data_IF_213178388852
#
_entry.id   IF_213178388852
#
_cell.length_a   1.000
_cell.length_b   1.000
_cell.length_c   1.000
_cell.angle_alpha   90.00
_cell.angle_beta   90.00
_cell.angle_gamma   90.00
#
_symmetry.space_group_name_H-M   'P 1'
#
loop_
_entity.id
_entity.type
_entity.pdbx_description
1 polymer ?
#
# COMPACT_ATOMS: atom_id res chain seq x y z
N UNK A 1 52.86 49.39 32.16
CA UNK A 1 52.84 48.54 31.41
C UNK A 1 52.22 48.81 30.13
N UNK A 2 51.91 48.47 29.05
CA UNK A 2 50.97 48.59 28.26
C UNK A 2 51.06 47.32 27.14
N UNK A 3 50.48 46.05 27.04
CA UNK A 3 51.02 44.97 26.38
C UNK A 3 50.26 44.45 25.13
N UNK A 4 50.18 45.07 24.31
CA UNK A 4 49.50 44.50 22.48
C UNK A 4 49.38 43.77 22.35
N UNK A 5 47.81 42.53 23.10
CA UNK A 5 48.15 41.46 22.27
C UNK A 5 48.05 42.28 21.12
N UNK A 6 48.69 41.67 19.76
CA UNK A 6 48.44 41.71 18.10
C UNK A 6 47.11 40.44 17.87
N UNK A 7 46.18 41.43 17.16
CA UNK A 7 44.76 40.57 17.42
C UNK A 7 44.38 39.62 15.78
N UNK A 8 45.80 39.49 15.31
CA UNK A 8 46.41 38.83 14.32
C UNK A 8 45.54 36.84 14.50
N UNK A 9 46.18 36.64 16.00
CA UNK A 9 45.86 35.10 16.09
C UNK A 9 44.89 35.09 16.67
N UNK A 10 43.77 35.66 17.54
CA UNK A 10 42.45 35.63 17.52
C UNK A 10 41.74 35.13 16.72
N UNK A 11 41.63 35.88 15.34
CA UNK A 11 40.94 35.98 14.28
C UNK A 11 40.97 34.04 13.89
N UNK A 12 42.68 33.50 13.88
CA UNK A 12 42.93 32.56 13.46
C UNK A 12 42.61 31.24 14.30
N UNK A 13 42.20 31.85 15.29
CA UNK A 13 41.68 30.48 16.52
C UNK A 13 40.24 30.45 16.27
N UNK A 14 39.43 31.21 15.90
CA UNK A 14 38.14 31.49 15.75
C UNK A 14 37.50 30.17 14.47
N UNK A 15 38.44 30.45 13.73
CA UNK A 15 38.17 29.55 11.91
C UNK A 15 38.45 28.42 12.36
N UNK A 16 39.44 27.53 13.26
CA UNK A 16 39.45 26.48 13.22
C UNK A 16 38.52 25.64 14.26
N UNK A 17 37.71 26.72 14.85
CA UNK A 17 36.44 25.71 15.80
C UNK A 17 35.23 26.01 15.43
N UNK A 18 35.04 26.33 14.33
CA UNK A 18 33.86 26.66 13.20
C UNK A 18 34.07 25.04 11.82
N UNK A 19 35.27 24.85 11.58
CA UNK A 19 35.65 23.57 10.72
C UNK A 19 35.38 22.44 12.08
N UNK A 20 36.03 22.28 12.85
CA UNK A 20 36.04 21.39 14.09
C UNK A 20 34.31 21.04 14.41
N UNK A 21 33.06 21.67 14.54
CA UNK A 21 31.82 21.62 14.72
C UNK A 21 31.01 21.58 13.59
N UNK A 22 31.84 21.68 12.12
CA UNK A 22 31.04 21.14 11.02
C UNK A 22 30.90 19.71 10.63
N UNK A 23 32.45 18.96 10.96
CA UNK A 23 32.33 17.06 10.68
C UNK A 23 31.16 16.35 11.85
N UNK A 24 30.79 17.45 12.98
CA UNK A 24 30.14 16.35 13.58
C UNK A 24 28.76 16.16 13.30
N UNK A 25 28.38 17.43 12.24
CA UNK A 25 26.56 16.93 12.09
C UNK A 25 26.80 16.19 11.17
N UNK A 26 27.61 15.91 10.52
CA UNK A 26 27.61 14.74 8.94
C UNK A 26 27.20 13.44 9.23
N UNK A 27 28.14 12.86 10.58
CA UNK A 27 28.31 11.69 11.06
C UNK A 27 27.14 11.13 11.61
N UNK A 28 26.02 12.45 11.78
CA UNK A 28 24.67 12.41 12.38
C UNK A 28 23.62 11.86 11.14
N UNK A 29 24.24 11.98 10.03
CA UNK A 29 23.25 12.30 8.94
C UNK A 29 22.99 11.00 7.89
N UNK A 30 23.76 10.22 8.37
CA UNK A 30 23.42 8.71 8.02
C UNK A 30 22.76 8.34 9.33
N UNK A 31 21.31 8.64 9.26
CA UNK A 31 19.91 8.48 9.62
C UNK A 31 19.97 6.97 8.63
N UNK A 32 19.95 5.51 8.88
CA UNK A 32 20.05 4.73 8.21
C UNK A 32 18.41 4.76 8.07
N UNK A 33 18.21 5.88 7.02
CA UNK A 33 16.86 5.42 6.13
C UNK A 33 16.17 3.90 6.71
N UNK A 34 15.73 3.94 7.17
CA UNK A 34 14.50 2.74 7.69
C UNK A 34 13.47 2.87 6.30
N UNK A 35 14.16 2.59 5.02
CA UNK A 35 13.27 2.67 4.12
C UNK A 35 12.77 0.95 4.07
N UNK A 36 11.39 1.27 4.65
CA UNK A 36 10.62 -0.21 4.59
C UNK A 36 11.26 -0.87 3.59
N UNK A 37 12.03 -1.75 3.25
CA UNK A 37 12.59 -2.25 2.27
C UNK A 37 10.88 -3.49 1.26
N UNK A 38 10.40 -2.73 0.06
CA UNK A 38 9.95 -3.76 -0.62
C UNK A 38 9.81 -4.80 -0.74
N UNK A 39 8.94 -5.65 -0.32
CA UNK A 39 9.13 -7.36 -0.25
C UNK A 39 7.81 -8.03 -0.97
N UNK A 40 8.48 -9.27 -1.48
CA UNK A 40 7.21 -9.87 -2.47
C UNK A 40 6.41 -10.31 -1.18
N UNK A 41 4.97 -10.34 -2.00
CA UNK A 41 3.69 -10.88 -1.03
C UNK A 41 2.97 -11.82 -2.10
N UNK A 42 2.41 -12.68 -1.49
CA UNK A 42 1.19 -13.49 -2.09
C UNK A 42 -0.36 -12.85 -2.49
N UNK A 43 -0.41 -12.46 -2.98
CA UNK A 43 -1.64 -11.97 -2.98
C UNK A 43 -3.06 -12.79 -3.94
N UNK A 44 -3.85 -12.68 -3.20
CA UNK A 44 -5.42 -13.26 -3.92
C UNK A 44 -6.01 -12.33 -3.82
N UNK A 45 -7.50 -11.71 -4.94
CA UNK A 45 -8.54 -11.55 -5.14
C UNK A 45 -10.10 -12.45 -5.41
N UNK A 46 -10.50 -12.70 -4.39
CA UNK A 46 -11.49 -13.85 -4.04
C UNK A 46 -12.67 -12.54 -3.92
N UNK A 47 -13.79 -12.80 -4.98
CA UNK A 47 -15.49 -12.23 -4.91
C UNK A 47 -16.51 -13.52 -4.85
N UNK A 48 -17.76 -13.82 -4.07
CA UNK A 48 -18.25 -14.66 -3.92
C UNK A 48 -19.70 -13.72 -3.75
N UNK A 49 -20.69 -14.40 -4.05
CA UNK A 49 -22.30 -14.58 -3.83
C UNK A 49 -23.09 -15.48 -2.80
N UNK A 50 -23.87 -14.95 -2.27
CA UNK A 50 -25.12 -15.85 -1.21
C UNK A 50 -26.25 -16.21 -2.13
N UNK A 51 -26.90 -17.04 -1.78
CA UNK A 51 -28.66 -17.54 -2.50
C UNK A 51 -28.66 -17.74 -3.85
N UNK A 52 -27.85 -17.83 -4.62
CA UNK A 52 -27.60 -17.68 -6.30
C UNK A 52 -27.16 -16.23 -6.87
N UNK A 53 -26.63 -15.44 -6.14
CA UNK A 53 -26.64 -14.22 -7.09
C UNK A 53 -25.38 -14.65 -8.06
N UNK A 54 -25.68 -13.47 -8.90
CA UNK A 54 -24.92 -14.09 -10.41
C UNK A 54 -23.63 -12.69 -10.42
N UNK A 55 -22.52 -12.69 -10.27
CA UNK A 55 -21.37 -12.15 -10.48
C UNK A 55 -21.68 -11.79 -12.60
N UNK A 56 -21.43 -10.20 -12.65
CA UNK A 56 -21.49 -9.47 -13.51
C UNK A 56 -20.43 -8.80 -14.54
N UNK A 57 -19.67 -8.44 -13.49
CA UNK A 57 -18.01 -7.90 -13.58
C UNK A 57 -17.34 -7.57 -12.35
N UNK A 58 -15.98 -7.88 -13.15
CA UNK A 58 -14.96 -8.08 -11.87
C UNK A 58 -13.57 -7.59 -12.36
N UNK A 59 -13.49 -5.90 -11.72
CA UNK A 59 -12.29 -5.04 -12.05
C UNK A 59 -11.03 -5.16 -11.03
N UNK A 60 -9.71 -5.70 -11.27
CA UNK A 60 -8.47 -5.58 -10.69
C UNK A 60 -7.48 -4.74 -10.93
N UNK A 61 -6.86 -3.96 -9.93
CA UNK A 61 -5.83 -3.66 -10.45
C UNK A 61 -5.14 -3.72 -9.59
N UNK A 62 -3.71 -4.35 -10.12
CA UNK A 62 -2.01 -4.19 -9.53
C UNK A 62 -1.07 -2.97 -9.60
N UNK A 63 -1.23 -1.68 -8.81
CA UNK A 63 -0.26 -1.05 -9.44
C UNK A 63 -0.65 0.10 -10.13
N UNK A 64 -0.53 -0.29 -11.61
CA UNK A 64 -1.24 0.49 -12.85
C UNK A 64 -1.83 -0.33 -14.12
N UNK A 65 -1.51 -1.35 -13.60
CA UNK A 65 -1.93 -2.53 -14.36
C UNK A 65 -3.18 -3.18 -14.09
N UNK A 66 -4.59 -2.75 -14.62
CA UNK A 66 -5.96 -3.22 -14.77
C UNK A 66 -6.04 -4.48 -15.19
N UNK A 67 -6.82 -5.03 -15.14
CA UNK A 67 -7.82 -6.38 -15.83
C UNK A 67 -9.58 -6.04 -15.38
N UNK A 68 -9.92 -6.46 -16.58
CA UNK A 68 -11.36 -6.08 -16.69
C UNK A 68 -11.72 -7.19 -16.98
N UNK A 69 -12.91 -8.32 -16.56
CA UNK A 69 -13.34 -9.31 -16.91
C UNK A 69 -15.29 -9.40 -16.15
N UNK A 70 -15.67 -9.30 -17.98
CA UNK A 70 -17.56 -9.27 -17.79
C UNK A 70 -17.92 -10.44 -17.86
N UNK A 71 -18.90 -10.68 -17.26
CA UNK A 71 -19.83 -11.58 -17.29
C UNK A 71 -19.36 -13.07 -17.13
N UNK A 72 -18.44 -12.92 -15.96
CA UNK A 72 -17.76 -13.86 -15.44
C UNK A 72 -17.90 -15.50 -14.95
N UNK A 73 -19.42 -15.98 -14.98
CA UNK A 73 -20.54 -16.64 -15.19
C UNK A 73 -19.70 -17.55 -13.86
N UNK A 74 -21.28 -17.87 -12.52
CA UNK A 74 -21.02 -18.03 -11.61
C UNK A 74 -21.36 -16.71 -10.26
N UNK A 75 -21.14 -18.07 -9.00
CA UNK A 75 -21.44 -17.32 -8.17
C UNK A 75 -20.28 -17.13 -7.52
N UNK A 76 -18.99 -17.57 -7.46
CA UNK A 76 -17.58 -17.57 -6.51
C UNK A 76 -16.57 -17.03 -8.12
N UNK A 77 -15.86 -16.08 -7.87
CA UNK A 77 -14.36 -16.40 -8.83
C UNK A 77 -12.80 -15.99 -7.90
N UNK A 78 -12.19 -16.30 -8.37
CA UNK A 78 -10.79 -15.85 -7.31
C UNK A 78 -10.03 -15.79 -8.54
N UNK A 79 -8.99 -15.07 -8.19
CA UNK A 79 -7.74 -14.63 -9.36
C UNK A 79 -6.93 -15.68 -9.59
N UNK A 80 -6.97 -16.49 -8.40
CA UNK A 80 -5.52 -17.49 -7.90
C UNK A 80 -4.34 -16.45 -7.12
N UNK A 81 -3.74 -17.16 -6.56
CA UNK A 81 -2.28 -17.16 -5.76
C UNK A 81 -1.19 -15.92 -7.26
N UNK A 82 -0.95 -15.05 -6.68
CA UNK A 82 0.17 -14.35 -7.58
C UNK A 82 1.12 -13.64 -6.59
N UNK A 83 2.13 -13.18 -7.08
CA UNK A 83 2.80 -13.12 -6.35
C UNK A 83 3.24 -11.06 -6.89
N UNK A 84 3.47 -10.44 -6.18
CA UNK A 84 3.35 -8.68 -5.98
C UNK A 84 4.34 -8.41 -5.09
N UNK A 85 4.81 -7.29 -5.62
CA UNK A 85 5.88 -6.69 -4.93
C UNK A 85 5.17 -5.28 -4.33
N UNK A 86 6.07 -5.49 -2.76
CA UNK A 86 5.08 -4.23 -2.63
C UNK A 86 5.26 -2.73 -2.86
N UNK A 87 6.62 -2.67 -3.59
CA UNK A 87 6.56 -1.62 -4.84
C UNK A 87 5.67 -0.74 -5.59
N UNK A 88 4.69 -2.17 -6.08
CA UNK A 88 3.13 -1.77 -6.51
C UNK A 88 2.65 -0.83 -5.88
N UNK A 89 2.52 -0.69 -4.27
CA UNK A 89 2.20 0.49 -3.63
C UNK A 89 0.29 0.22 -3.98
N UNK A 90 -0.24 -0.27 -4.81
CA UNK A 90 -1.81 -0.29 -4.44
C UNK A 90 -2.27 -1.30 -5.50
N UNK A 91 -3.40 -2.47 -4.69
CA UNK A 91 -4.48 -3.45 -4.75
C UNK A 91 -5.74 -2.59 -4.82
N UNK A 92 -6.50 -2.65 -6.20
CA UNK A 92 -8.29 -2.56 -6.09
C UNK A 92 -8.33 -3.90 -6.83
N UNK A 93 -9.74 -4.18 -5.79
CA UNK A 93 -10.70 -5.16 -6.50
C UNK A 93 -12.26 -4.55 -6.65
N UNK A 94 -13.23 -4.48 -7.25
CA UNK A 94 -14.56 -3.83 -7.31
C UNK A 94 -14.85 -5.38 -8.30
N UNK A 95 -16.52 -5.76 -7.95
CA UNK A 95 -17.04 -6.74 -8.26
C UNK A 95 -18.49 -5.79 -8.61
N UNK A 96 -19.11 -6.07 -9.66
CA UNK A 96 -20.38 -6.39 -9.29
C UNK A 96 -21.28 -7.43 -9.61
N UNK A 97 -22.42 -7.47 -8.83
CA UNK A 97 -23.01 -8.79 -9.03
C UNK A 97 -24.64 -8.60 -8.82
N UNK A 98 -25.81 -9.31 -9.71
CA UNK A 98 -27.27 -9.37 -9.67
C UNK A 98 -27.19 -10.24 -8.29
N UNK A 99 -28.54 -9.67 -7.31
CA UNK A 99 -28.65 -10.73 -6.21
C UNK A 99 -29.96 -11.00 -6.33
N UNK A 100 -30.52 -11.86 -5.84
CA UNK A 100 -31.99 -12.53 -5.92
C UNK A 100 -32.57 -12.26 -4.95
N UNK A 101 -32.25 -11.67 -3.97
CA UNK A 101 -33.12 -12.00 -2.33
C UNK A 101 -32.37 -10.40 -1.63
N UNK A 102 -33.29 -10.40 -0.67
CA UNK A 102 -32.81 -8.91 -0.04
C UNK A 102 -31.75 -9.70 1.33
N UNK A 103 -32.19 -10.78 1.44
CA UNK A 103 -30.82 -11.27 2.29
C UNK A 103 -29.46 -11.76 1.88
N UNK A 104 -29.38 -11.85 0.27
CA UNK A 104 -28.38 -12.28 -0.69
C UNK A 104 -27.13 -10.99 -0.36
N UNK A 105 -26.18 -11.70 -0.24
CA UNK A 105 -24.93 -11.15 -0.17
C UNK A 105 -23.68 -11.19 -1.25
N UNK A 106 -22.82 -9.96 -1.58
CA UNK A 106 -21.75 -9.71 -2.32
C UNK A 106 -20.87 -9.53 -0.90
N UNK A 107 -19.94 -10.68 -1.67
CA UNK A 107 -18.41 -10.31 -0.61
C UNK A 107 -17.33 -10.20 -1.20
N UNK A 108 -16.27 -9.55 -1.20
CA UNK A 108 -15.27 -9.82 -1.91
C UNK A 108 -14.33 -9.76 -0.80
N UNK A 109 -12.87 -10.05 -1.11
CA UNK A 109 -11.88 -10.75 -0.01
C UNK A 109 -10.58 -10.31 -0.51
N UNK A 110 -9.54 -9.86 -0.20
CA UNK A 110 -8.29 -9.65 -0.42
C UNK A 110 -7.32 -10.13 0.54
N UNK A 111 -6.66 -11.18 0.16
CA UNK A 111 -5.79 -12.37 0.85
C UNK A 111 -4.06 -11.81 0.35
N UNK A 112 -3.16 -11.36 1.72
CA UNK A 112 -2.27 -11.87 1.20
C UNK A 112 -1.65 -12.76 2.10
N UNK A 113 -0.60 -13.07 2.05
CA UNK A 113 0.24 -14.49 2.50
C UNK A 113 -0.49 -15.22 3.24
N UNK A 114 -1.70 -15.36 2.98
CA UNK A 114 -2.49 -16.44 3.46
C UNK A 114 -3.48 -16.18 3.88
N UNK A 115 -3.41 -14.81 4.47
CA UNK A 115 -4.50 -14.21 5.13
C UNK A 115 -5.34 -12.91 4.95
N UNK A 116 -6.50 -12.96 5.50
CA UNK A 116 -7.51 -11.92 4.65
C UNK A 116 -7.27 -10.45 5.66
N UNK A 117 -6.90 -9.76 4.37
CA UNK A 117 -6.48 -8.44 4.96
C UNK A 117 -7.55 -7.42 5.01
N UNK A 118 -8.15 -7.90 3.75
CA UNK A 118 -9.64 -6.44 3.89
C UNK A 118 -10.77 -7.58 3.64
N UNK A 119 -12.01 -7.27 4.07
CA UNK A 119 -13.14 -7.84 3.56
C UNK A 119 -13.86 -6.62 3.56
N UNK A 120 -14.84 -6.65 2.13
CA UNK A 120 -16.14 -6.15 1.98
C UNK A 120 -17.57 -6.66 1.88
N UNK A 121 -18.42 -6.36 2.15
CA UNK A 121 -19.52 -7.18 2.39
C UNK A 121 -20.65 -6.06 1.91
N UNK A 122 -21.78 -7.05 0.74
CA UNK A 122 -23.05 -5.82 0.72
C UNK A 122 -24.25 -6.47 0.20
N UNK A 123 -24.95 -6.28 1.33
CA UNK A 123 -25.93 -7.10 1.10
C UNK A 123 -27.19 -6.31 0.90
N UNK A 124 -28.51 -7.27 -0.11
CA UNK A 124 -29.80 -6.68 -0.54
C UNK A 124 -30.00 -7.55 -2.04
N UNK A 125 -30.66 -6.99 -2.86
CA UNK A 125 -31.47 -7.42 -4.09
C UNK A 125 -31.01 -6.72 -5.40
N UNK A 126 -30.89 -7.03 -6.53
CA UNK A 126 -30.33 -6.13 -7.72
C UNK A 126 -29.45 -6.28 -7.88
N UNK A 127 -28.74 -5.14 -8.51
CA UNK A 127 -27.64 -5.31 -9.15
C UNK A 127 -26.69 -4.41 -7.69
N UNK A 128 -25.58 -4.61 -7.14
CA UNK A 128 -25.06 -4.24 -6.19
C UNK A 128 -23.35 -4.41 -6.64
N UNK A 129 -22.51 -3.20 -5.94
CA UNK A 129 -21.40 -3.15 -6.16
C UNK A 129 -20.29 -3.15 -4.90
N UNK A 130 -19.42 -4.01 -4.85
CA UNK A 130 -18.48 -4.06 -3.63
C UNK A 130 -17.19 -3.73 -4.13
N UNK A 131 -16.36 -2.97 -3.24
CA UNK A 131 -14.87 -2.55 -3.45
C UNK A 131 -14.13 -2.75 -2.74
N UNK A 132 -12.55 -2.92 -2.54
CA UNK A 132 -11.84 -3.16 -1.85
C UNK A 132 -10.67 -1.46 -2.51
N UNK A 133 -9.98 -0.89 -2.00
CA UNK A 133 -8.84 -0.31 -2.25
C UNK A 133 -7.65 -0.76 -1.12
N UNK A 134 -6.87 -1.13 -1.16
CA UNK A 134 -5.53 -0.97 -0.18
C UNK A 134 -4.41 -0.77 -0.81
N UNK A 135 -3.80 -0.30 -0.31
CA UNK A 135 -2.22 0.48 -0.05
C UNK A 135 -1.22 -0.72 0.79
N UNK A 136 0.42 -0.68 0.25
CA UNK A 136 1.10 -1.56 0.83
C UNK A 136 2.01 -0.37 1.32
N UNK A 137 1.59 1.15 1.04
CA UNK A 137 2.42 2.20 1.69
C UNK A 137 1.32 2.88 2.74
N UNK A 138 0.28 2.18 3.39
CA UNK A 138 -0.49 2.87 4.34
C UNK A 138 -0.16 2.24 5.78
N UNK A 139 0.61 3.20 6.73
CA UNK A 139 0.97 2.84 7.97
C UNK A 139 -0.08 2.65 8.99
#
# INVERSE_FOLDING_TARGET
MKQFYKSKSLLRLSFLFVLLFSVITVVNSCKKDDDEEFADHVVQFEVKTTTGGVIRAIVTQVGTTKTDIFDPVGTTWSSGEFFVNSSQAQLNLDAKADLPNPDSELVVNLWIDGEIVRTKKMVGAGPLVASIDYSFLEL
#
